data_IF_025448084753
#
_entry.id   IF_025448084753
#
_cell.length_a   1.000
_cell.length_b   1.000
_cell.length_c   1.000
_cell.angle_alpha   90.00
_cell.angle_beta   90.00
_cell.angle_gamma   90.00
#
_symmetry.space_group_name_H-M   'P 1'
#
loop_
_entity.id
_entity.type
_entity.pdbx_description
1 polymer ?
#
# COMPACT_ATOMS: atom_id res chain seq x y z
N UNK A 1 48.08 6.23 25.52
CA UNK A 1 46.70 6.41 25.46
C UNK A 1 46.21 5.12 24.97
N UNK A 2 44.90 5.44 25.92
CA UNK A 2 43.69 4.02 26.51
C UNK A 2 43.12 3.92 25.23
N UNK A 3 42.70 3.36 24.29
CA UNK A 3 42.08 2.22 23.29
C UNK A 3 40.79 2.39 24.15
N UNK A 4 39.98 3.33 23.48
CA UNK A 4 38.73 3.24 23.66
C UNK A 4 38.37 1.96 23.31
N UNK A 5 37.80 0.74 23.87
CA UNK A 5 37.37 -0.67 23.50
C UNK A 5 35.49 0.11 23.47
N UNK A 6 35.61 0.05 21.76
CA UNK A 6 34.30 0.24 21.07
C UNK A 6 33.65 -0.93 21.90
N UNK A 7 32.46 -0.90 22.81
CA UNK A 7 31.34 -2.23 23.73
C UNK A 7 30.86 -1.91 22.33
N UNK A 8 31.11 -3.49 21.66
CA UNK A 8 30.47 -4.41 20.91
C UNK A 8 28.40 -4.37 21.77
N UNK A 9 27.52 -3.44 21.36
CA UNK A 9 26.18 -2.94 21.78
C UNK A 9 25.34 -4.39 21.69
N UNK A 10 25.80 -5.27 22.18
CA UNK A 10 25.05 -6.64 22.06
C UNK A 10 23.48 -6.54 21.57
N UNK A 11 22.86 -7.20 20.13
CA UNK A 11 21.76 -7.10 19.93
C UNK A 11 21.16 -8.43 21.16
N UNK A 12 19.86 -8.49 21.38
CA UNK A 12 18.70 -9.41 22.06
C UNK A 12 18.75 -10.24 21.31
N UNK A 13 18.69 -11.30 22.18
CA UNK A 13 18.29 -12.55 20.56
C UNK A 13 16.21 -12.71 20.86
N UNK A 14 15.48 -13.30 19.64
CA UNK A 14 14.20 -13.31 19.82
C UNK A 14 14.15 -14.70 20.28
N UNK A 15 13.80 -15.24 21.34
CA UNK A 15 13.37 -16.68 22.04
C UNK A 15 12.47 -17.02 21.42
N UNK A 16 12.48 -18.64 21.07
CA UNK A 16 10.77 -18.87 20.95
C UNK A 16 9.91 -18.39 21.54
N UNK A 17 9.55 -18.24 23.02
CA UNK A 17 8.44 -17.78 23.89
C UNK A 17 8.13 -16.59 23.33
N UNK A 18 9.18 -15.33 22.79
CA UNK A 18 8.74 -14.05 22.29
C UNK A 18 7.91 -14.26 20.82
N UNK A 19 8.55 -15.08 20.37
CA UNK A 19 7.79 -16.00 19.02
C UNK A 19 6.73 -16.29 18.87
N UNK A 20 5.98 -17.06 19.81
CA UNK A 20 5.29 -17.80 19.94
C UNK A 20 3.77 -16.52 20.41
N UNK A 21 4.68 -15.60 21.55
CA UNK A 21 3.81 -14.40 22.04
C UNK A 21 3.29 -13.65 21.12
N UNK A 22 4.34 -12.84 19.76
CA UNK A 22 4.13 -12.16 19.03
C UNK A 22 2.95 -13.35 18.02
N UNK A 23 3.22 -14.45 17.50
CA UNK A 23 1.83 -15.27 16.80
C UNK A 23 0.65 -15.07 17.79
N UNK A 24 0.45 -15.14 18.99
CA UNK A 24 -1.48 -15.14 19.72
C UNK A 24 -1.05 -13.47 19.80
N UNK A 25 -0.68 -12.41 19.65
CA UNK A 25 -0.74 -10.78 19.37
C UNK A 25 -1.41 -10.69 18.17
N UNK A 26 -0.60 -10.88 16.79
CA UNK A 26 -1.12 -10.85 15.13
C UNK A 26 -2.09 -11.45 15.19
N UNK A 27 -2.85 -12.40 15.61
CA UNK A 27 -3.86 -13.21 15.45
C UNK A 27 -4.13 -13.81 13.48
N UNK A 28 -3.57 -14.53 13.70
CA UNK A 28 -2.88 -15.21 12.24
C UNK A 28 -2.50 -15.01 11.31
N UNK A 29 -2.18 -13.66 11.29
CA UNK A 29 -1.41 -12.43 10.28
C UNK A 29 -0.26 -13.11 9.74
N UNK A 30 0.08 -13.54 8.26
CA UNK A 30 1.66 -14.14 7.98
C UNK A 30 2.53 -13.26 8.27
N UNK A 31 3.70 -13.57 9.19
CA UNK A 31 4.52 -12.98 9.95
C UNK A 31 5.91 -13.27 8.72
N UNK A 32 6.76 -12.64 8.00
CA UNK A 32 7.48 -12.21 6.55
C UNK A 32 9.15 -12.19 7.12
N UNK A 33 9.04 -11.47 8.48
CA UNK A 33 10.26 -11.11 8.80
C UNK A 33 9.69 -11.20 10.53
N UNK A 34 10.82 -11.05 11.08
CA UNK A 34 11.04 -11.32 12.68
C UNK A 34 12.57 -11.11 12.95
N UNK A 35 13.40 -9.94 13.44
CA UNK A 35 14.39 -9.72 14.03
C UNK A 35 14.49 -8.88 15.36
N UNK A 36 15.92 -9.06 16.10
CA UNK A 36 15.86 -7.67 17.50
C UNK A 36 16.82 -6.92 16.56
N UNK A 37 16.06 -5.23 16.74
CA UNK A 37 16.67 -4.39 16.56
C UNK A 37 17.19 -3.90 17.24
N UNK A 38 18.22 -2.47 17.18
CA UNK A 38 17.68 -1.23 18.22
C UNK A 38 17.29 0.26 17.57
N UNK A 39 16.56 0.46 18.40
CA UNK A 39 15.97 1.65 17.42
C UNK A 39 16.33 2.73 18.59
N UNK A 40 16.84 3.78 17.51
CA UNK A 40 17.53 5.10 17.99
C UNK A 40 16.41 6.17 18.45
N UNK A 41 15.82 6.60 19.79
CA UNK A 41 15.80 7.61 20.15
C UNK A 41 16.14 8.99 19.58
N UNK A 42 15.41 9.88 19.73
CA UNK A 42 15.75 10.95 19.38
C UNK A 42 16.83 12.10 20.06
N UNK A 43 16.63 11.32 21.44
CA UNK A 43 17.65 11.66 22.66
C UNK A 43 19.02 11.22 22.75
N UNK A 44 19.43 10.15 21.28
CA UNK A 44 20.56 9.94 21.42
C UNK A 44 20.28 8.62 22.09
N UNK A 45 19.28 7.92 23.23
CA UNK A 45 19.59 6.31 23.54
C UNK A 45 19.05 5.26 22.64
N UNK A 46 19.59 4.73 22.33
CA UNK A 46 19.12 2.66 21.95
C UNK A 46 18.25 2.24 22.94
N UNK A 47 17.70 1.95 22.34
CA UNK A 47 16.38 1.01 22.90
C UNK A 47 16.28 -0.19 22.13
N UNK A 48 15.70 -1.50 22.70
CA UNK A 48 16.35 -2.91 22.22
C UNK A 48 14.81 -3.12 21.79
N UNK A 49 14.50 -3.72 20.39
CA UNK A 49 13.05 -3.85 20.37
C UNK A 49 12.71 -5.17 19.21
N UNK A 50 11.60 -5.42 18.67
CA UNK A 50 11.24 -6.78 18.37
C UNK A 50 10.86 -6.21 17.01
N UNK A 51 11.85 -6.26 15.79
CA UNK A 51 10.88 -5.97 14.37
C UNK A 51 10.01 -7.04 14.09
N UNK A 52 9.03 -6.82 13.31
CA UNK A 52 8.33 -7.69 12.70
C UNK A 52 7.36 -6.67 11.74
N UNK A 53 7.73 -7.44 10.29
CA UNK A 53 6.85 -7.46 9.32
C UNK A 53 5.98 -8.80 8.92
N UNK A 54 4.81 -8.23 8.91
CA UNK A 54 4.02 -8.82 8.20
C UNK A 54 3.49 -8.69 6.56
N UNK A 55 2.36 -8.98 6.00
CA UNK A 55 2.23 -8.85 4.54
C UNK A 55 2.28 -6.81 4.56
N UNK A 56 1.66 -6.07 4.79
CA UNK A 56 1.85 -4.58 4.44
C UNK A 56 2.17 -3.79 5.95
N UNK A 57 2.67 -4.42 6.77
CA UNK A 57 2.56 -3.45 8.26
C UNK A 57 3.69 -3.70 8.95
N UNK A 58 4.31 -2.49 9.39
CA UNK A 58 5.53 -3.17 10.27
C UNK A 58 5.14 -3.08 11.86
N UNK A 59 5.89 -3.89 12.81
CA UNK A 59 5.03 -3.66 14.15
C UNK A 59 6.59 -3.91 15.27
N UNK A 60 7.08 -2.54 16.09
CA UNK A 60 7.79 -2.98 16.98
C UNK A 60 7.14 -3.31 18.18
N UNK A 61 7.89 -4.50 18.99
CA UNK A 61 7.28 -5.50 19.99
C UNK A 61 8.15 -4.82 20.90
N UNK A 62 7.70 -4.69 22.38
CA UNK A 62 8.55 -4.85 23.61
C UNK A 62 8.92 -5.88 23.46
N UNK A 63 10.70 -5.75 24.34
CA UNK A 63 11.96 -7.22 24.41
C UNK A 63 11.33 -7.79 25.36
N UNK A 64 9.89 -7.79 26.22
CA UNK A 64 9.25 -8.79 27.21
C UNK A 64 8.20 -10.05 26.97
N UNK A 65 7.82 -10.86 27.82
CA UNK A 65 6.63 -11.66 27.68
C UNK A 65 5.67 -10.88 28.87
N UNK A 66 4.63 -11.62 28.65
CA UNK A 66 3.86 -11.32 27.27
C UNK A 66 4.42 -10.17 26.25
N UNK A 67 4.46 -9.83 25.06
CA UNK A 67 5.38 -8.83 23.97
C UNK A 67 3.71 -8.31 23.85
N UNK A 68 4.32 -7.12 24.05
CA UNK A 68 3.21 -5.52 23.52
C UNK A 68 3.87 -4.75 22.35
N UNK A 69 2.77 -4.91 21.36
CA UNK A 69 2.83 -4.08 20.31
C UNK A 69 3.28 -2.46 21.09
N UNK A 70 4.12 -1.82 20.53
CA UNK A 70 4.31 -0.42 20.56
C UNK A 70 4.02 0.39 19.81
N UNK A 71 4.50 0.04 18.47
CA UNK A 71 4.66 0.55 17.57
C UNK A 71 4.20 -0.54 16.06
N UNK A 72 3.08 0.51 15.76
CA UNK A 72 2.39 -0.27 14.37
C UNK A 72 2.48 0.73 13.12
N UNK A 73 2.94 0.65 11.80
CA UNK A 73 2.22 1.30 10.78
C UNK A 73 2.53 0.42 9.59
N UNK A 74 1.09 0.88 8.61
CA UNK A 74 1.26 0.09 7.29
C UNK A 74 2.36 0.91 6.24
N UNK A 75 2.80 -0.21 5.18
CA UNK A 75 3.83 0.62 4.45
C UNK A 75 3.10 1.44 3.17
N UNK A 76 2.29 1.94 3.52
CA UNK A 76 1.44 2.61 2.85
C UNK A 76 1.83 4.40 3.33
N UNK A 77 2.25 4.02 4.79
CA UNK A 77 2.43 5.59 5.85
C UNK A 77 4.03 5.71 5.40
N UNK A 78 4.84 5.55 4.72
CA UNK A 78 5.83 5.49 4.28
C UNK A 78 6.27 6.64 3.30
N UNK A 79 6.94 7.89 3.59
CA UNK A 79 7.16 8.69 2.98
C UNK A 79 8.33 8.70 2.33
N UNK A 80 9.40 8.29 2.90
CA UNK A 80 10.55 7.65 2.77
C UNK A 80 11.71 7.14 2.91
N UNK A 81 12.41 6.18 2.95
CA UNK A 81 12.97 5.19 3.65
C UNK A 81 14.48 5.01 2.91
N UNK A 82 15.29 5.18 3.98
CA UNK A 82 16.96 5.52 3.34
C UNK A 82 17.90 4.60 4.53
N UNK A 83 18.98 4.06 3.84
CA UNK A 83 19.89 3.30 4.40
C UNK A 83 21.19 4.05 4.61
N UNK A 84 21.50 3.54 5.51
CA UNK A 84 22.73 3.99 6.22
C UNK A 84 23.84 3.09 6.49
N UNK A 85 25.38 3.15 6.94
CA UNK A 85 26.37 2.82 7.56
C UNK A 85 25.92 2.16 8.72
N UNK A 86 26.60 0.98 8.75
CA UNK A 86 26.52 0.10 10.09
C UNK A 86 24.83 -0.50 10.66
N UNK A 87 24.67 -0.81 9.24
CA UNK A 87 22.60 -1.64 8.81
C UNK A 87 21.85 -0.99 9.82
N UNK A 88 22.35 0.55 9.41
CA UNK A 88 20.96 1.54 9.86
C UNK A 88 19.98 1.66 8.62
N UNK A 89 18.53 2.00 9.46
CA UNK A 89 17.46 2.30 8.13
C UNK A 89 17.07 3.62 8.97
N UNK A 90 16.37 4.53 8.40
CA UNK A 90 15.64 5.95 8.60
C UNK A 90 14.19 5.89 7.99
N UNK A 91 13.53 5.44 8.73
CA UNK A 91 11.69 5.51 7.99
C UNK A 91 11.41 6.55 8.40
N UNK A 92 11.01 7.72 7.17
CA UNK A 92 9.63 8.94 7.81
C UNK A 92 8.58 8.28 7.45
N UNK A 93 7.50 8.27 8.31
CA UNK A 93 6.26 7.82 7.85
C UNK A 93 5.67 9.57 8.11
N UNK A 94 3.96 9.40 8.12
CA UNK A 94 3.45 10.75 7.95
C UNK A 94 3.33 11.48 9.21
N UNK A 95 3.99 10.69 10.39
CA UNK A 95 3.43 10.97 11.99
C UNK A 95 4.92 11.24 12.13
N UNK A 96 5.94 10.14 12.24
CA UNK A 96 7.26 9.85 13.02
C UNK A 96 8.42 9.27 11.93
N UNK A 97 9.59 9.66 12.64
CA UNK A 97 10.78 9.05 11.58
C UNK A 97 11.04 8.33 12.64
N UNK A 98 11.40 6.76 12.28
CA UNK A 98 11.98 5.90 12.78
C UNK A 98 13.66 5.47 12.25
N UNK A 99 14.25 5.32 13.72
CA UNK A 99 15.73 5.24 13.17
C UNK A 99 15.83 3.38 13.70
N UNK A 100 16.17 2.91 12.96
CA UNK A 100 16.65 0.89 13.73
C UNK A 100 17.37 1.06 13.01
N UNK A 101 18.53 -0.02 13.76
CA UNK A 101 20.08 -0.51 13.57
C UNK A 101 19.30 -2.03 13.33
N UNK A 102 19.94 -2.75 12.31
CA UNK A 102 20.20 -4.26 12.31
C UNK A 102 21.38 -4.44 12.91
N UNK A 103 21.29 -6.14 12.76
CA UNK A 103 22.77 -6.86 12.88
C UNK A 103 23.23 -6.87 11.70
N UNK A 104 22.70 -7.61 10.48
CA UNK A 104 23.48 -7.85 9.42
C UNK A 104 23.48 -7.25 8.35
N UNK A 105 24.24 -6.96 7.14
CA UNK A 105 23.48 -6.56 5.46
C UNK A 105 22.49 -7.14 5.50
N UNK A 106 22.09 -8.71 5.56
CA UNK A 106 21.37 -9.47 4.62
C UNK A 106 19.97 -9.23 5.51
N UNK A 107 19.97 -8.93 6.64
CA UNK A 107 18.74 -8.63 7.67
C UNK A 107 18.24 -7.52 6.89
N UNK A 108 19.01 -6.12 6.80
CA UNK A 108 18.69 -5.04 6.15
C UNK A 108 18.09 -5.04 4.67
N UNK A 109 18.65 -5.85 4.17
CA UNK A 109 18.32 -6.37 2.89
C UNK A 109 17.01 -6.50 2.61
N UNK A 110 16.87 -8.27 3.24
CA UNK A 110 15.19 -8.69 3.70
C UNK A 110 14.26 -7.92 4.08
N UNK A 111 14.25 -6.78 4.62
CA UNK A 111 13.78 -5.89 5.63
C UNK A 111 13.39 -5.27 4.04
N UNK A 112 14.25 -4.36 3.89
CA UNK A 112 13.88 -3.53 2.53
C UNK A 112 13.45 -3.76 1.06
N UNK A 113 14.00 -5.09 0.91
CA UNK A 113 13.14 -5.61 -0.37
C UNK A 113 11.31 -6.29 0.05
N UNK A 114 11.54 -6.76 1.91
CA UNK A 114 9.77 -7.33 1.35
C UNK A 114 9.15 -6.32 1.64
N UNK A 115 9.39 -4.57 2.10
CA UNK A 115 8.76 -3.29 1.90
C UNK A 115 8.30 -3.40 0.50
N UNK A 116 9.52 -2.96 -0.42
CA UNK A 116 9.16 -2.55 -2.05
C UNK A 116 8.54 -3.90 -2.82
N UNK A 117 8.56 -5.23 -2.22
CA UNK A 117 7.71 -6.06 -3.07
C UNK A 117 6.49 -6.16 -2.75
N UNK A 118 6.14 -5.85 -1.24
CA UNK A 118 4.32 -5.41 -0.82
C UNK A 118 4.27 -4.04 -1.63
N UNK A 119 4.59 -2.78 -1.42
CA UNK A 119 4.24 -2.10 -2.42
C UNK A 119 4.48 -1.75 -3.58
N UNK A 120 5.13 -2.39 -4.31
CA UNK A 120 5.14 -3.10 -6.05
C UNK A 120 3.79 -3.61 -5.96
N UNK A 121 3.78 -4.59 -5.22
CA UNK A 121 2.44 -5.56 -5.39
C UNK A 121 1.37 -4.60 -5.21
N UNK A 122 1.00 -4.10 -4.12
CA UNK A 122 -0.22 -3.02 -4.14
C UNK A 122 -0.83 -2.06 -5.24
N UNK A 123 0.35 -1.09 -5.86
CA UNK A 123 0.97 -0.84 -7.41
C UNK A 123 0.56 -1.17 -8.30
N UNK A 124 0.44 -2.59 -8.26
CA UNK A 124 0.69 -3.75 -9.97
C UNK A 124 2.02 -2.58 -10.30
N UNK A 125 3.09 -2.59 -9.61
CA UNK A 125 4.05 -1.78 -10.77
C UNK A 125 3.78 -0.64 -11.29
N UNK A 126 3.28 0.33 -10.71
CA UNK A 126 2.57 1.72 -11.09
C UNK A 126 3.95 2.63 -11.23
N UNK A 127 4.05 2.87 -12.46
CA UNK A 127 4.91 4.08 -12.09
C UNK A 127 4.60 5.44 -11.27
N UNK A 128 3.35 5.57 -10.89
CA UNK A 128 2.90 6.12 -10.32
C UNK A 128 3.20 6.16 -8.55
N UNK A 129 3.38 5.00 -8.65
CA UNK A 129 4.22 4.48 -7.19
C UNK A 129 5.08 5.47 -6.50
N UNK A 130 5.37 5.85 -5.30
CA UNK A 130 6.39 6.19 -4.58
C UNK A 130 7.46 5.45 -4.83
N UNK A 131 8.68 5.88 -4.91
CA UNK A 131 10.13 5.07 -4.89
C UNK A 131 10.21 5.45 -3.38
N UNK A 132 9.99 4.68 -3.05
CA UNK A 132 10.10 4.74 -1.41
C UNK A 132 11.57 4.48 -0.33
N UNK A 133 12.29 3.62 -1.23
CA UNK A 133 13.97 3.49 -0.70
C UNK A 133 14.95 4.17 -1.78
N UNK A 134 15.64 5.52 -1.41
CA UNK A 134 16.29 5.99 -1.98
C UNK A 134 17.68 5.50 -1.46
N UNK A 135 18.93 4.89 -1.91
CA UNK A 135 20.34 4.45 -1.81
C UNK A 135 21.30 5.83 -1.40
N UNK A 136 21.41 6.19 -1.07
CA UNK A 136 22.62 7.36 -1.09
C UNK A 136 23.88 6.81 -0.96
N UNK A 137 24.10 6.65 -2.22
CA UNK A 137 25.96 5.82 -2.23
C UNK A 137 25.84 5.50 -4.35
N UNK A 138 26.65 6.19 -4.51
CA UNK A 138 27.27 6.22 -5.93
C UNK A 138 26.63 4.83 -6.97
N UNK A 139 26.34 4.86 -7.79
CA UNK A 139 26.12 4.19 -8.68
C UNK A 139 27.56 3.18 -8.82
N UNK A 140 27.36 1.81 -9.18
CA UNK A 140 27.70 1.22 -10.82
C UNK A 140 26.63 0.71 -11.19
N UNK A 141 27.02 0.93 -12.55
CA UNK A 141 26.07 0.26 -13.89
C UNK A 141 26.47 -1.18 -13.61
N UNK A 142 25.05 -1.55 -13.17
CA UNK A 142 25.24 -3.39 -12.96
C UNK A 142 24.43 -3.70 -12.35
N UNK A 143 22.85 -3.22 -12.50
CA UNK A 143 22.07 -4.36 -12.18
C UNK A 143 20.90 -4.03 -12.95
N UNK A 144 21.42 -4.27 -14.03
CA UNK A 144 19.95 -4.30 -15.44
C UNK A 144 19.29 -6.25 -15.33
N UNK A 145 18.86 -6.79 -14.37
CA UNK A 145 18.47 -7.86 -14.40
C UNK A 145 16.64 -7.51 -13.80
N UNK A 146 16.18 -6.52 -13.09
CA UNK A 146 14.77 -6.33 -13.53
C UNK A 146 14.72 -4.60 -14.53
N UNK A 147 14.78 -4.96 -15.91
CA UNK A 147 14.10 -4.37 -16.47
C UNK A 147 12.95 -4.81 -16.86
N UNK A 148 11.77 -4.02 -16.95
CA UNK A 148 10.18 -4.11 -17.13
C UNK A 148 9.78 -5.49 -18.25
N UNK A 149 10.54 -5.70 -19.40
CA UNK A 149 10.53 -6.10 -20.49
C UNK A 149 10.49 -7.49 -20.11
N UNK A 150 11.31 -7.90 -19.33
CA UNK A 150 11.83 -9.16 -19.28
C UNK A 150 10.38 -9.99 -18.96
N UNK A 151 9.38 -10.52 -19.68
CA UNK A 151 8.68 -12.18 -19.65
C UNK A 151 9.44 -12.74 -18.70
N UNK A 152 9.81 -13.05 -17.36
CA UNK A 152 10.02 -14.33 -16.76
C UNK A 152 9.31 -14.04 -15.53
N UNK A 153 8.13 -13.31 -15.34
CA UNK A 153 7.78 -13.43 -13.83
C UNK A 153 7.16 -15.16 -13.95
N UNK A 154 7.75 -16.26 -13.15
CA UNK A 154 7.33 -17.65 -12.81
C UNK A 154 5.86 -17.45 -12.06
N UNK A 155 5.56 -16.10 -11.47
CA UNK A 155 4.10 -16.01 -11.34
C UNK A 155 3.01 -15.98 -11.88
N UNK A 156 1.76 -16.74 -12.05
CA UNK A 156 0.69 -16.95 -12.23
C UNK A 156 -0.05 -15.19 -12.93
N UNK A 157 -0.34 -14.93 -14.04
CA UNK A 157 -0.79 -13.55 -13.86
C UNK A 157 -2.24 -13.66 -13.03
N UNK A 158 -2.21 -11.91 -12.41
CA UNK A 158 -2.75 -12.27 -11.16
C UNK A 158 -4.32 -11.92 -11.95
N UNK A 159 -5.37 -12.68 -11.10
CA UNK A 159 -7.35 -12.17 -11.16
C UNK A 159 -7.04 -10.83 -11.53
N UNK A 160 -7.89 -10.90 -12.36
CA UNK A 160 -8.56 -9.09 -12.86
C UNK A 160 -7.60 -8.31 -12.58
N UNK A 161 -5.98 -8.33 -13.02
CA UNK A 161 -5.10 -7.45 -12.39
C UNK A 161 -4.58 -7.29 -11.14
N UNK A 162 -5.10 -7.87 -10.56
CA UNK A 162 -4.67 -7.90 -8.90
C UNK A 162 -5.57 -7.37 -7.96
N UNK A 163 -6.79 -7.09 -8.73
CA UNK A 163 -7.90 -5.93 -7.84
C UNK A 163 -7.48 -6.75 -6.10
N UNK A 164 -7.53 -7.89 -5.78
CA UNK A 164 -8.65 -8.41 -4.65
C UNK A 164 -6.95 -8.35 -3.54
N UNK A 165 -5.90 -8.20 -4.03
CA UNK A 165 -4.59 -7.70 -3.03
C UNK A 165 -4.33 -6.45 -3.09
N UNK A 166 -4.67 -5.31 -4.00
CA UNK A 166 -4.50 -4.17 -3.80
C UNK A 166 -5.91 -4.06 -3.23
N UNK A 167 -7.09 -4.58 -2.68
CA UNK A 167 -8.10 -4.18 -2.48
C UNK A 167 -8.19 -3.99 -0.81
N UNK A 168 -7.24 -5.73 -0.57
CA UNK A 168 -6.64 -6.03 1.02
C UNK A 168 -6.00 -5.16 1.78
N UNK A 169 -5.04 -4.84 0.72
CA UNK A 169 -3.97 -4.02 1.20
C UNK A 169 -4.56 -2.96 1.85
N UNK A 170 -5.92 -2.10 0.73
CA UNK A 170 -5.82 -0.39 1.22
C UNK A 170 -6.93 -0.58 2.26
N UNK A 171 -7.89 -1.98 2.63
CA UNK A 171 -8.54 -2.33 3.45
C UNK A 171 -7.90 -2.14 5.12
N UNK A 172 -6.87 -3.00 4.93
CA UNK A 172 -5.46 -2.76 6.06
C UNK A 172 -5.32 -1.46 6.89
N UNK A 173 -4.55 -0.98 5.49
CA UNK A 173 -4.22 0.89 5.36
C UNK A 173 -5.11 1.53 6.22
N UNK A 174 -6.63 1.35 5.77
CA UNK A 174 -7.64 2.25 6.24
C UNK A 174 -8.33 1.78 7.77
N UNK A 175 -7.84 0.51 7.83
CA UNK A 175 -8.51 0.01 9.34
C UNK A 175 -10.02 -0.25 8.90
N UNK A 176 -10.32 -0.82 7.82
CA UNK A 176 -11.50 -1.45 7.50
C UNK A 176 -11.29 -2.73 7.39
N UNK A 177 -12.54 -3.76 7.71
CA UNK A 177 -12.68 -4.79 7.72
C UNK A 177 -12.79 -5.36 5.98
N UNK A 178 -11.63 -5.97 5.67
CA UNK A 178 -11.91 -6.99 4.11
C UNK A 178 -12.80 -6.98 3.82
N UNK A 179 -14.10 -7.44 3.04
CA UNK A 179 -15.03 -7.83 2.70
C UNK A 179 -15.09 -8.70 1.62
N UNK A 180 -15.04 -10.21 1.57
CA UNK A 180 -14.82 -11.17 1.48
C UNK A 180 -15.37 -11.55 -0.02
N UNK A 181 -16.66 -11.00 0.11
CA UNK A 181 -17.68 -10.97 -0.47
C UNK A 181 -17.15 -10.38 -2.25
N UNK A 182 -16.55 -8.90 -1.95
CA UNK A 182 -15.70 -8.02 -2.81
C UNK A 182 -14.81 -9.07 -3.37
N UNK A 183 -13.90 -9.62 -2.84
CA UNK A 183 -12.73 -10.14 -3.35
C UNK A 183 -13.25 -11.82 -4.68
N UNK A 184 -13.93 -12.23 -3.62
CA UNK A 184 -14.98 -13.60 -4.36
C UNK A 184 -15.87 -13.04 -6.01
N UNK A 185 -16.35 -11.81 -5.74
CA UNK A 185 -17.02 -11.49 -6.69
C UNK A 185 -16.33 -11.27 -8.20
N UNK A 186 -15.09 -10.55 -7.57
CA UNK A 186 -14.37 -10.23 -8.46
C UNK A 186 -13.43 -11.31 -9.04
N UNK A 187 -12.49 -11.74 -8.28
CA UNK A 187 -12.06 -13.24 -8.66
C UNK A 187 -12.17 -14.69 -9.11
N UNK A 188 -13.79 -14.55 -9.05
CA UNK A 188 -14.90 -15.19 -9.55
C UNK A 188 -15.45 -14.71 -10.70
N UNK A 189 -16.91 -13.87 -10.31
CA UNK A 189 -17.99 -13.31 -11.27
C UNK A 189 -16.89 -12.59 -12.68
N UNK A 190 -16.42 -11.42 -11.97
CA UNK A 190 -16.03 -10.23 -12.78
C UNK A 190 -14.83 -11.27 -14.11
N UNK A 191 -14.40 -11.84 -13.24
CA UNK A 191 -13.05 -12.98 -13.65
C UNK A 191 -13.02 -13.94 -15.03
N UNK A 192 -14.59 -14.77 -14.27
CA UNK A 192 -15.39 -15.48 -15.16
C UNK A 192 -16.27 -15.11 -16.92
N UNK A 193 -16.56 -13.55 -16.50
CA UNK A 193 -17.11 -13.05 -17.21
C UNK A 193 -16.21 -11.99 -18.32
N UNK A 194 -14.93 -12.30 -17.91
CA UNK A 194 -13.87 -11.32 -18.65
C UNK A 194 -14.40 -9.71 -18.83
N UNK A 195 -15.25 -9.70 -17.93
CA UNK A 195 -15.85 -8.30 -17.29
C UNK A 195 -14.89 -7.27 -17.20
N UNK A 196 -14.62 -6.22 -17.97
CA UNK A 196 -13.90 -5.26 -17.61
C UNK A 196 -14.87 -3.49 -17.42
N UNK A 197 -15.79 -3.79 -17.35
CA UNK A 197 -16.52 -2.78 -16.50
C UNK A 197 -16.66 -3.11 -15.04
N UNK A 198 -16.39 -2.32 -13.81
CA UNK A 198 -16.64 -2.17 -12.94
C UNK A 198 -17.61 -1.85 -12.12
N UNK A 199 -18.95 -1.90 -11.53
CA UNK A 199 -20.21 -1.66 -11.39
C UNK A 199 -20.44 -1.26 -9.89
N UNK A 200 -20.70 -0.22 -9.25
CA UNK A 200 -20.25 0.53 -7.74
C UNK A 200 -21.99 -0.16 -7.45
N UNK A 201 -22.88 -0.64 -8.25
CA UNK A 201 -24.07 -1.19 -7.89
C UNK A 201 -24.52 -2.75 -6.93
N UNK A 202 -23.31 -3.29 -8.03
CA UNK A 202 -22.89 -4.64 -7.44
C UNK A 202 -22.54 -4.82 -5.88
N UNK A 203 -22.37 -3.88 -5.39
CA UNK A 203 -21.65 -3.05 -3.85
C UNK A 203 -22.10 -2.45 -3.15
N UNK A 204 -23.58 -1.66 -3.87
CA UNK A 204 -24.49 -0.94 -3.24
C UNK A 204 -24.89 -0.88 -1.74
N UNK A 205 -24.84 -2.39 -1.13
CA UNK A 205 -25.54 -2.85 -0.14
C UNK A 205 -24.47 -2.33 1.42
N UNK A 206 -22.76 -1.78 0.29
CA UNK A 206 -21.68 -1.58 1.33
C UNK A 206 -22.01 -0.40 1.80
N UNK A 207 -21.43 0.12 3.05
CA UNK A 207 -20.99 1.31 3.84
C UNK A 207 -20.30 2.26 2.57
N UNK A 208 -20.84 3.81 2.34
CA UNK A 208 -19.63 4.73 1.77
C UNK A 208 -18.02 4.44 2.03
N UNK A 209 -17.64 4.24 2.96
CA UNK A 209 -16.00 3.88 3.15
C UNK A 209 -15.34 2.29 2.54
N UNK A 210 -16.52 1.77 2.50
CA UNK A 210 -15.90 0.08 1.73
C UNK A 210 -15.98 0.58 0.36
N UNK A 211 -17.04 1.34 -0.32
CA UNK A 211 -16.69 1.39 -1.78
C UNK A 211 -16.11 2.67 -1.83
N UNK A 212 -15.33 2.95 -1.07
CA UNK A 212 -14.23 4.30 -1.59
C UNK A 212 -13.06 3.57 -1.52
N UNK A 213 -12.76 2.74 -0.71
CA UNK A 213 -11.70 1.51 -1.10
C UNK A 213 -11.47 0.41 -2.02
N UNK A 214 -13.04 0.60 -2.71
CA UNK A 214 -13.24 -0.31 -3.81
C UNK A 214 -12.78 0.12 -4.87
N UNK A 215 -13.23 1.69 -5.18
CA UNK A 215 -12.89 2.46 -6.29
C UNK A 215 -11.34 2.87 -6.31
N UNK A 216 -10.65 3.15 -4.62
CA UNK A 216 -9.27 3.02 -4.55
C UNK A 216 -8.33 2.33 -5.36
N UNK A 217 -8.74 1.03 -5.24
CA UNK A 217 -7.93 0.04 -5.66
C UNK A 217 -8.03 0.36 -6.73
N UNK A 218 -9.26 0.80 -7.96
CA UNK A 218 -8.92 0.39 -9.16
C UNK A 218 -8.05 1.70 -10.08
N UNK A 219 -7.42 2.70 -9.07
CA UNK A 219 -6.66 3.77 -9.26
C UNK A 219 -5.35 2.80 -9.84
N UNK A 220 -4.89 2.02 -9.45
CA UNK A 220 -3.61 1.18 -10.02
C UNK A 220 -3.86 -0.15 -10.47
N UNK A 221 -4.87 -0.24 -10.87
CA UNK A 221 -5.71 -1.46 -11.50
C UNK A 221 -5.43 -1.37 -12.77
N UNK A 222 -4.84 -2.56 -13.74
CA UNK A 222 -4.58 -2.25 -15.13
C UNK A 222 -5.66 -3.63 -16.24
N UNK A 223 -6.98 -4.30 -15.07
CA UNK A 223 -7.85 -4.85 -15.92
C UNK A 223 -9.01 -3.84 -16.09
N UNK A 224 -9.60 -3.39 -14.69
CA UNK A 224 -11.02 -2.71 -15.12
C UNK A 224 -10.49 -1.68 -16.14
N UNK A 225 -11.29 -1.14 -17.25
CA UNK A 225 -11.34 0.27 -17.82
C UNK A 225 -12.49 0.87 -18.28
N UNK A 226 -14.07 0.11 -17.93
CA UNK A 226 -15.21 1.31 -16.83
C UNK A 226 -15.42 1.32 -15.67
N UNK A 227 -15.41 2.22 -15.26
CA UNK A 227 -16.27 2.27 -14.25
C UNK A 227 -17.72 2.99 -14.11
N UNK A 228 -19.41 2.25 -13.68
CA UNK A 228 -20.05 2.56 -13.80
C UNK A 228 -21.02 2.58 -12.30
N UNK A 229 -21.95 3.88 -12.30
CA UNK A 229 -22.78 3.95 -10.97
C UNK A 229 -23.96 4.30 -12.15
N UNK A 230 -24.93 4.19 -11.62
CA UNK A 230 -26.54 5.20 -11.85
C UNK A 230 -27.54 4.70 -11.01
N UNK A 231 -28.21 5.66 -10.74
CA UNK A 231 -29.27 5.76 -10.53
C UNK A 231 -29.14 5.60 -8.53
N UNK A 232 -27.31 5.98 -7.99
CA UNK A 232 -27.01 5.55 -6.85
C UNK A 232 -26.37 6.75 -6.19
N UNK A 233 -26.82 7.77 -5.04
CA UNK A 233 -26.07 8.23 -4.74
C UNK A 233 -24.90 7.97 -4.03
N UNK A 234 -23.90 8.87 -4.65
CA UNK A 234 -22.42 8.37 -3.91
C UNK A 234 -22.05 9.21 -3.34
N UNK A 235 -21.24 9.01 -1.80
CA UNK A 235 -21.13 9.43 -0.51
C UNK A 235 -19.95 10.55 -1.03
N UNK A 236 -19.32 11.83 -0.40
CA UNK A 236 -18.19 12.54 -1.00
C UNK A 236 -16.27 11.53 -0.63
N UNK A 237 -16.96 10.89 -0.10
CA UNK A 237 -15.46 9.33 0.50
C UNK A 237 -15.38 9.26 -1.66
N UNK A 238 -16.15 8.30 -1.61
CA UNK A 238 -16.27 7.61 -3.11
C UNK A 238 -15.79 8.70 -3.71
N UNK A 239 -16.87 10.23 -4.26
CA UNK A 239 -16.73 10.70 -5.23
C UNK A 239 -14.68 11.35 -5.38
N UNK A 240 -14.15 11.52 -4.02
CA UNK A 240 -12.80 11.61 -3.80
C UNK A 240 -11.93 10.72 -3.96
N UNK A 241 -12.52 9.22 -4.19
CA UNK A 241 -11.70 8.08 -4.97
C UNK A 241 -11.32 7.95 -6.69
N UNK A 242 -13.15 7.99 -6.58
CA UNK A 242 -13.18 8.42 -7.83
C UNK A 242 -12.13 9.44 -9.02
N UNK A 243 -12.35 10.76 -8.02
CA UNK A 243 -11.22 11.84 -8.67
C UNK A 243 -9.63 11.32 -8.64
N UNK A 244 -9.52 10.75 -7.75
CA UNK A 244 -7.95 9.69 -7.36
C UNK A 244 -7.88 8.88 -8.00
N UNK A 245 -8.79 8.03 -9.00
CA UNK A 245 -8.70 7.15 -10.03
C UNK A 245 -8.59 7.61 -11.48
N UNK A 246 -9.22 9.08 -11.28
CA UNK A 246 -8.84 9.61 -12.33
C UNK A 246 -7.55 10.16 -12.43
N UNK A 247 -7.15 10.34 -11.56
CA UNK A 247 -5.38 11.33 -11.62
C UNK A 247 -4.62 10.11 -12.00
N UNK A 248 -4.59 8.85 -11.45
CA UNK A 248 -3.67 8.03 -11.43
C UNK A 248 -3.95 7.26 -12.66
N UNK A 249 -5.09 6.82 -12.74
CA UNK A 249 -4.94 5.49 -14.05
C UNK A 249 -4.86 5.69 -14.86
N UNK A 250 -3.72 4.70 -15.54
CA UNK A 250 -3.79 4.24 -17.41
C UNK A 250 -4.47 3.70 -17.83
N UNK A 251 -5.73 3.19 -17.16
CA UNK A 251 -6.34 1.95 -17.82
C UNK A 251 -7.64 2.16 -17.64
N UNK A 252 -8.10 3.16 -17.32
CA UNK A 252 -9.73 3.69 -17.22
C UNK A 252 -9.79 4.64 -18.44
N UNK A 253 -10.72 3.68 -19.78
CA UNK A 253 -11.06 4.29 -20.31
C UNK A 253 -12.52 4.99 -20.77
N UNK A 254 -13.48 4.54 -19.85
CA UNK A 254 -15.17 5.13 -19.63
C UNK A 254 -15.21 5.14 -18.45
N UNK A 255 -16.11 6.23 -17.93
CA UNK A 255 -17.09 6.21 -16.62
C UNK A 255 -18.18 7.05 -16.73
N UNK A 256 -18.88 6.12 -16.11
CA UNK A 256 -20.34 6.72 -16.52
C UNK A 256 -20.68 6.90 -14.75
N UNK A 257 -21.07 8.32 -14.22
CA UNK A 257 -21.93 8.43 -13.29
C UNK A 257 -23.28 9.54 -13.17
N UNK A 258 -23.93 8.54 -13.72
CA UNK A 258 -25.27 8.97 -14.35
C UNK A 258 -26.39 9.04 -12.53
N UNK A 259 -27.06 10.23 -12.55
CA UNK A 259 -27.78 10.76 -11.30
C UNK A 259 -27.21 10.00 -10.16
N UNK A 260 -25.59 10.53 -10.07
CA UNK A 260 -24.72 10.15 -8.75
C UNK A 260 -25.08 10.66 -7.98
N UNK A 261 -25.86 11.92 -7.88
CA UNK A 261 -25.56 13.09 -6.81
C UNK A 261 -24.42 13.57 -6.68
N UNK A 262 -23.75 13.99 -7.79
CA UNK A 262 -23.14 14.85 -7.98
C UNK A 262 -22.90 15.86 -7.20
N UNK A 263 -22.08 17.11 -7.15
CA UNK A 263 -22.09 18.10 -6.70
C UNK A 263 -21.75 19.19 -7.70
N UNK A 264 -22.17 20.74 -7.77
CA UNK A 264 -21.73 21.48 -8.84
C UNK A 264 -20.23 21.62 -9.50
N UNK A 265 -19.65 21.46 -8.18
CA UNK A 265 -17.92 21.76 -8.14
C UNK A 265 -17.46 20.50 -9.28
N UNK A 266 -18.10 19.47 -9.47
CA UNK A 266 -17.70 18.00 -9.51
C UNK A 266 -16.58 18.15 -10.97
N UNK A 267 -17.14 18.68 -12.27
CA UNK A 267 -17.16 18.70 -13.66
C UNK A 267 -15.43 19.73 -13.10
N UNK A 268 -15.30 20.76 -11.99
CA UNK A 268 -14.26 21.18 -12.10
C UNK A 268 -13.02 20.21 -11.45
N UNK A 269 -13.19 19.90 -9.94
CA UNK A 269 -12.29 18.70 -9.71
C UNK A 269 -12.02 17.67 -10.73
N UNK A 270 -12.99 17.23 -11.37
CA UNK A 270 -12.46 16.21 -12.70
C UNK A 270 -11.48 16.84 -13.87
N UNK A 271 -11.82 17.82 -13.84
CA UNK A 271 -10.44 18.63 -14.93
C UNK A 271 -9.13 18.96 -14.59
N UNK A 272 -9.09 19.08 -12.80
CA UNK A 272 -8.15 19.01 -12.23
C UNK A 272 -7.39 18.06 -12.22
N UNK A 273 -8.01 17.00 -12.29
CA UNK A 273 -7.66 15.10 -12.12
C UNK A 273 -7.33 14.66 -13.58
N UNK A 274 -7.92 15.14 -14.45
CA UNK A 274 -7.30 14.33 -15.34
C UNK A 274 -5.94 15.25 -15.71
N UNK A 275 -5.96 16.93 -15.85
CA UNK A 275 -4.52 17.78 -15.87
C UNK A 275 -3.34 16.77 -15.00
N UNK A 276 -3.77 16.36 -14.00
CA UNK A 276 -2.62 15.74 -13.34
C UNK A 276 -2.17 14.35 -13.82
N UNK A 277 -2.86 13.80 -14.93
CA UNK A 277 -2.62 12.55 -15.36
C UNK A 277 -2.44 12.47 -17.04
N UNK A 278 -1.14 13.26 -17.34
CA UNK A 278 -0.98 13.03 -18.93
C UNK A 278 -1.17 11.53 -19.42
N UNK A 279 -0.89 10.70 -18.98
CA UNK A 279 -1.46 9.25 -19.27
C UNK A 279 -2.95 8.51 -19.83
N UNK A 280 -3.94 9.97 -19.03
CA UNK A 280 -5.05 9.27 -18.86
C UNK A 280 -5.57 8.81 -20.36
N UNK A 281 -6.37 7.72 -20.47
CA UNK A 281 -7.40 7.18 -21.75
C UNK A 281 -8.45 7.34 -21.60
N UNK A 282 -9.30 7.93 -20.79
CA UNK A 282 -10.59 8.28 -21.04
C UNK A 282 -10.87 8.84 -22.01
N UNK A 283 -11.81 8.50 -22.87
CA UNK A 283 -12.48 8.70 -24.00
C UNK A 283 -13.82 8.96 -23.76
N UNK A 284 -14.50 7.93 -22.54
CA UNK A 284 -16.09 8.41 -22.88
C UNK A 284 -16.23 9.05 -21.15
N UNK A 285 -17.41 9.83 -21.02
CA UNK A 285 -17.75 10.33 -19.98
C UNK A 285 -19.00 10.11 -20.11
N UNK A 286 -20.22 10.37 -19.61
CA UNK A 286 -21.35 10.19 -18.76
C UNK A 286 -21.54 10.69 -17.50
N UNK A 287 -22.04 11.70 -17.04
CA UNK A 287 -22.61 12.76 -15.51
C UNK A 287 -23.97 12.92 -16.11
N UNK A 288 -24.95 12.21 -17.03
CA UNK A 288 -25.88 12.67 -17.11
C UNK A 288 -26.81 12.52 -15.76
N UNK A 289 -28.28 13.47 -16.17
CA UNK A 289 -28.88 13.33 -14.80
C UNK A 289 -28.59 13.88 -13.22
N UNK A 290 -26.75 14.54 -13.15
CA UNK A 290 -26.57 15.47 -11.95
C UNK A 290 -26.92 16.64 -12.25
N UNK A 291 -27.74 17.23 -10.96
CA UNK A 291 -27.52 19.07 -10.85
C UNK A 291 -26.10 19.65 -10.89
N UNK A 292 -25.62 19.66 -12.20
CA UNK A 292 -24.75 20.23 -12.30
C UNK A 292 -24.30 21.81 -12.55
N UNK A 293 -25.30 22.28 -12.82
CA UNK A 293 -25.05 23.48 -12.98
C UNK A 293 -25.27 24.72 -11.62
N UNK A 294 -24.53 25.64 -11.82
CA UNK A 294 -24.16 27.03 -10.70
C UNK A 294 -25.49 27.58 -10.97
N UNK A 295 -26.33 27.37 -10.18
CA UNK A 295 -27.44 28.95 -10.02
C UNK A 295 -27.11 29.67 -9.68
#
# INVERSE_FOLDING_TARGET
MASKENSAVGFVNVSREITESIRKVLDKQPIKFVRAIKQETRGGKSEDRVLVLATWRLYLFAVKVPTKVEVTFNFLEIRAMNTYPDYQVVIDTDKTTYSLRLQTQDQLDHMVNHINYALSRVFNNSIYAPPICRAEGDLPDGSHKFSPNSESSLEPPKTCGGFSETYAALCDYNGIGCKEEVQWDVDTIYHSQDNREFNLLDFSHLDSRDLAVIVASIAYNTWFTKLYCKDMRIGSEVVDQILHTVSKSNSLEELTLENAGLKADFPQKMASALSENPASVIHSLSLAHNTLDNQ
#
